data_IF_177302981171
#
_entry.id   IF_177302981171
#
_cell.length_a   1.000
_cell.length_b   1.000
_cell.length_c   1.000
_cell.angle_alpha   90.00
_cell.angle_beta   90.00
_cell.angle_gamma   90.00
#
_symmetry.space_group_name_H-M   'P 1'
#
loop_
_entity.id
_entity.type
_entity.pdbx_description
1 polymer ?
#
# COMPACT_ATOMS: atom_id res chain seq x y z
N UNK A 1 -20.43 29.46 -5.10
CA UNK A 1 -19.84 28.16 -5.67
C UNK A 1 -19.52 27.29 -4.22
N UNK A 2 -19.62 27.01 -4.11
CA UNK A 2 -19.10 25.63 -3.36
C UNK A 2 -17.85 24.88 -3.39
N UNK A 3 -17.06 25.14 -2.16
CA UNK A 3 -15.86 24.47 -2.62
C UNK A 3 -16.00 23.31 -1.60
N UNK A 4 -15.96 21.93 -2.63
CA UNK A 4 -16.21 20.59 -1.88
C UNK A 4 -14.33 20.40 -2.10
N UNK A 5 -13.87 19.85 -0.67
CA UNK A 5 -12.64 19.46 -0.93
C UNK A 5 -12.27 17.91 -0.66
N UNK A 6 -13.53 17.43 -0.33
CA UNK A 6 -14.05 15.95 -0.96
C UNK A 6 -14.24 15.42 -2.24
N UNK A 7 -14.58 16.44 -3.07
CA UNK A 7 -14.71 15.99 -4.14
C UNK A 7 -13.68 15.30 -5.30
N UNK A 8 -14.08 14.57 -5.90
CA UNK A 8 -12.81 13.89 -6.84
C UNK A 8 -12.32 14.43 -7.62
N UNK A 9 -11.28 14.12 -8.59
CA UNK A 9 -10.27 14.96 -9.43
C UNK A 9 -11.07 14.35 -10.63
N UNK A 10 -10.80 15.30 -11.89
CA UNK A 10 -11.27 14.63 -13.15
C UNK A 10 -10.66 13.51 -13.66
N UNK A 11 -9.57 12.79 -12.99
CA UNK A 11 -8.99 11.57 -13.65
C UNK A 11 -9.72 10.39 -12.69
N UNK A 12 -9.48 9.40 -13.72
CA UNK A 12 -9.56 8.12 -13.72
C UNK A 12 -8.50 7.80 -12.75
N UNK A 13 -8.65 7.14 -11.90
CA UNK A 13 -7.29 6.14 -11.08
C UNK A 13 -7.84 4.37 -11.08
N UNK A 14 -6.31 4.31 -11.38
CA UNK A 14 -6.08 2.97 -11.43
C UNK A 14 -5.19 2.38 -9.71
N UNK A 15 -5.35 1.45 -9.19
CA UNK A 15 -5.26 1.01 -7.96
C UNK A 15 -4.63 -0.38 -8.57
N UNK A 16 -2.97 -0.74 -8.20
CA UNK A 16 -2.50 -2.04 -8.30
C UNK A 16 -1.84 -2.46 -7.76
N UNK A 17 -1.19 -3.24 -7.20
CA UNK A 17 -0.77 -3.95 -6.46
C UNK A 17 0.58 -4.66 -6.96
N UNK A 18 1.63 -3.90 -6.18
CA UNK A 18 3.14 -4.34 -6.94
C UNK A 18 4.16 -4.80 -6.07
N UNK A 19 5.24 -5.81 -6.35
CA UNK A 19 6.09 -5.81 -5.59
C UNK A 19 7.44 -5.06 -5.73
N UNK A 20 7.82 -4.07 -4.76
CA UNK A 20 8.76 -3.41 -4.41
C UNK A 20 9.78 -3.81 -4.16
N UNK A 21 11.24 -3.80 -4.89
CA UNK A 21 12.27 -4.44 -4.90
C UNK A 21 13.06 -3.12 -3.69
N UNK A 22 14.39 -3.76 -2.53
CA UNK A 22 14.72 -2.92 -1.91
C UNK A 22 16.18 -4.16 -1.98
N UNK A 23 16.99 -3.98 -3.03
CA UNK A 23 18.27 -4.79 -3.09
C UNK A 23 19.17 -4.21 -2.30
N UNK A 24 19.24 -3.28 -1.63
CA UNK A 24 20.13 -3.09 -0.12
C UNK A 24 19.96 -3.31 0.83
N UNK A 25 18.78 -4.18 0.97
CA UNK A 25 18.60 -5.08 2.23
C UNK A 25 18.18 -6.64 1.37
N UNK A 26 17.86 -6.71 0.58
CA UNK A 26 17.74 -8.12 -0.46
C UNK A 26 16.54 -8.15 0.06
N UNK A 27 15.52 -7.77 0.12
CA UNK A 27 13.99 -8.03 0.02
C UNK A 27 12.84 -7.04 -0.85
N UNK A 28 12.21 -8.08 -0.86
CA UNK A 28 10.99 -7.46 -1.83
C UNK A 28 10.14 -7.45 -0.65
N UNK A 29 9.07 -6.16 -1.36
CA UNK A 29 8.10 -6.00 0.17
C UNK A 29 6.52 -5.26 -1.11
N UNK A 30 5.41 -5.60 -1.05
CA UNK A 30 4.46 -5.47 -1.48
C UNK A 30 4.11 -4.15 -1.48
N UNK A 31 3.30 -3.45 -2.59
CA UNK A 31 3.21 -2.24 -2.02
C UNK A 31 1.88 -2.07 -3.17
N UNK A 32 0.77 -0.96 -2.63
CA UNK A 32 -0.46 -0.99 -3.41
C UNK A 32 -0.02 0.63 -4.17
N UNK A 33 -0.40 1.29 -5.35
CA UNK A 33 -0.29 2.24 -5.98
C UNK A 33 -1.27 2.72 -6.43
N UNK A 34 -1.68 4.02 -6.33
CA UNK A 34 -2.88 4.25 -7.50
C UNK A 34 -2.30 5.59 -7.70
N UNK A 35 -2.32 5.14 -9.54
CA UNK A 35 -1.76 5.90 -10.45
C UNK A 35 -3.11 6.69 -11.14
N UNK A 36 -3.10 7.88 -11.27
CA UNK A 36 -3.92 8.34 -12.92
C UNK A 36 -4.65 7.76 -13.45
N UNK A 37 -5.23 7.61 -14.53
CA UNK A 37 -5.48 7.14 -15.94
C UNK A 37 -4.52 8.02 -16.91
N UNK A 38 -3.94 9.15 -16.53
CA UNK A 38 -3.59 9.83 -17.63
C UNK A 38 -1.95 10.03 -17.68
N UNK A 39 -1.24 9.13 -18.84
CA UNK A 39 0.46 9.50 -19.07
C UNK A 39 1.13 10.80 -18.55
N UNK A 40 2.02 10.12 -18.18
CA UNK A 40 2.63 11.59 -17.84
C UNK A 40 3.55 11.33 -16.68
N UNK A 41 4.86 12.53 -16.26
CA UNK A 41 5.35 12.73 -15.12
C UNK A 41 4.37 13.38 -14.08
N UNK A 42 4.32 12.09 -13.17
CA UNK A 42 3.24 13.02 -11.59
C UNK A 42 3.84 13.04 -11.10
N UNK A 43 3.89 13.79 -9.79
CA UNK A 43 4.50 14.08 -8.10
C UNK A 43 3.92 12.43 -7.48
N UNK A 44 5.07 12.07 -6.96
CA UNK A 44 4.66 11.00 -5.96
C UNK A 44 4.90 11.03 -4.93
N UNK A 45 3.67 10.54 -3.89
CA UNK A 45 3.35 10.51 -2.61
C UNK A 45 4.17 9.12 -2.07
N UNK A 46 4.49 9.25 -1.34
CA UNK A 46 4.80 7.66 -0.62
C UNK A 46 3.69 7.77 1.15
N UNK A 47 3.03 6.58 1.04
CA UNK A 47 2.15 6.75 2.59
C UNK A 47 2.42 5.38 2.71
N UNK A 48 3.14 6.20 4.29
CA UNK A 48 3.34 5.15 5.35
C UNK A 48 2.53 4.31 6.58
N UNK A 49 2.11 3.56 6.77
CA UNK A 49 0.89 3.50 7.31
C UNK A 49 1.68 3.03 8.67
N UNK A 50 1.01 3.08 10.48
CA UNK A 50 1.34 3.44 11.29
C UNK A 50 1.05 1.76 11.88
N UNK A 51 1.92 1.22 12.81
CA UNK A 51 2.64 -0.13 12.75
C UNK A 51 0.43 -0.93 13.41
N UNK A 52 -0.12 -0.20 13.50
CA UNK A 52 -1.87 -0.19 13.91
C UNK A 52 -3.59 -0.05 13.42
N UNK A 53 -3.28 0.34 12.30
CA UNK A 53 -4.26 0.84 11.42
C UNK A 53 -4.29 0.10 10.66
N UNK A 54 -5.96 0.01 10.10
CA UNK A 54 -6.67 -0.67 8.93
C UNK A 54 -6.12 -0.34 7.30
N UNK A 55 -5.95 -1.73 7.12
CA UNK A 55 -5.47 -2.14 5.23
C UNK A 55 -6.10 -1.19 4.50
N UNK A 56 -7.28 -0.21 4.78
CA UNK A 56 -7.64 0.71 3.46
C UNK A 56 -7.81 2.11 4.47
N UNK A 57 -7.67 2.28 5.56
CA UNK A 57 -7.95 3.74 6.30
C UNK A 57 -7.53 5.06 4.97
N UNK A 58 -6.63 4.62 4.16
CA UNK A 58 -6.20 5.78 3.58
C UNK A 58 -6.41 5.46 1.87
N UNK A 59 -7.41 3.84 1.42
CA UNK A 59 -7.70 4.38 0.42
C UNK A 59 -8.35 5.61 -0.21
N UNK A 60 -9.29 5.87 0.38
CA UNK A 60 -9.89 7.33 -0.03
C UNK A 60 -9.45 8.07 -0.43
N UNK A 61 -7.58 8.44 0.47
CA UNK A 61 -6.95 10.06 0.73
C UNK A 61 -6.51 9.36 -0.77
N UNK A 62 -6.34 8.20 -0.81
CA UNK A 62 -5.17 7.91 -2.49
C UNK A 62 -5.83 7.98 -3.28
N UNK A 63 -7.07 7.44 -3.68
CA UNK A 63 -7.27 7.53 -4.39
C UNK A 63 -8.41 9.09 -5.01
N UNK A 64 -8.42 9.80 -4.10
CA UNK A 64 -8.93 11.30 -4.13
C UNK A 64 -6.81 12.04 -4.64
N UNK A 65 -6.01 12.01 -3.73
CA UNK A 65 -5.06 12.42 -4.24
C UNK A 65 -4.34 12.08 -5.93
N UNK A 66 -5.05 10.91 -6.65
CA UNK A 66 -4.53 10.21 -7.12
C UNK A 66 -5.72 10.95 -8.81
N UNK A 67 -6.78 11.04 -8.35
CA UNK A 67 -7.76 11.82 -9.14
C UNK A 67 -7.12 13.31 -9.50
N UNK A 68 -6.49 13.62 -8.82
CA UNK A 68 -5.90 15.32 -8.97
C UNK A 68 -4.42 15.13 -9.83
N UNK A 69 -4.25 14.26 -10.06
CA UNK A 69 -2.89 14.16 -10.84
C UNK A 69 -1.95 13.35 -9.76
N UNK A 70 -1.89 13.19 -8.81
CA UNK A 70 -0.58 12.38 -7.51
C UNK A 70 -0.76 10.87 -7.89
N UNK A 71 0.71 10.55 -8.13
CA UNK A 71 0.80 8.56 -8.09
C UNK A 71 0.96 8.77 -6.26
N UNK A 72 0.11 7.87 -5.98
CA UNK A 72 0.43 7.62 -4.56
C UNK A 72 0.73 5.68 -4.70
N UNK A 73 1.76 6.00 -3.12
CA UNK A 73 2.38 4.80 -2.94
C UNK A 73 2.26 4.12 -1.89
N UNK A 74 1.27 2.74 -1.26
CA UNK A 74 1.42 2.65 -0.48
C UNK A 74 2.06 1.27 0.21
N UNK A 75 2.93 1.60 1.13
CA UNK A 75 3.85 0.77 1.36
C UNK A 75 3.16 -0.74 2.90
N UNK A 76 1.94 -1.01 1.99
CA UNK A 76 1.07 -2.42 2.82
C UNK A 76 0.71 -3.29 1.71
N UNK A 77 0.36 -4.66 1.70
CA UNK A 77 -0.44 -5.27 0.59
C UNK A 77 -1.79 -4.67 1.12
N UNK A 78 -3.02 -4.99 0.01
CA UNK A 78 -4.18 -5.50 0.18
C UNK A 78 -4.44 -6.50 0.22
N UNK A 79 -3.30 -7.28 -0.36
CA UNK A 79 -4.15 -9.12 -0.50
C UNK A 79 -3.02 -9.72 0.01
N UNK A 80 -1.97 -9.51 1.24
CA UNK A 80 -1.19 -9.98 1.98
C UNK A 80 -1.44 -9.92 3.00
N UNK A 81 -1.14 -11.32 3.91
CA UNK A 81 -1.32 -10.95 5.46
C UNK A 81 0.19 -10.37 5.89
N UNK A 82 0.42 -9.15 6.12
CA UNK A 82 1.74 -9.07 6.74
C UNK A 82 2.95 -10.25 6.85
N UNK A 83 1.47 -11.13 8.35
CA UNK A 83 2.05 -11.92 9.22
C UNK A 83 2.16 -13.57 8.09
N UNK A 84 1.63 -13.65 6.63
CA UNK A 84 1.87 -14.56 6.36
C UNK A 84 3.15 -14.67 5.32
N UNK A 85 4.24 -13.74 4.75
CA UNK A 85 5.60 -13.22 4.53
C UNK A 85 6.32 -13.53 5.44
N UNK A 86 6.47 -13.29 6.86
CA UNK A 86 7.01 -13.65 7.58
C UNK A 86 8.02 -14.79 8.26
N UNK A 87 6.63 -16.00 7.65
CA UNK A 87 7.64 -17.40 7.80
C UNK A 87 8.40 -17.56 6.95
N UNK A 88 8.33 -17.22 5.73
CA UNK A 88 9.40 -17.31 4.68
C UNK A 88 10.84 -16.47 4.96
N UNK A 89 10.86 -16.20 5.94
CA UNK A 89 12.18 -15.03 6.39
C UNK A 89 12.51 -15.33 7.46
N UNK A 90 11.33 -16.58 8.30
CA UNK A 90 12.32 -16.94 9.47
C UNK A 90 13.46 -18.41 9.01
N UNK A 91 14.35 -18.61 9.99
CA UNK A 91 15.36 -19.71 9.75
C UNK A 91 14.40 -20.32 10.52
N UNK A 92 14.99 -21.85 9.34
CA UNK A 92 13.84 -23.21 9.96
C UNK A 92 13.84 -23.46 11.15
N UNK A 93 14.88 -23.46 12.20
CA UNK A 93 14.82 -23.93 13.92
C UNK A 93 13.84 -22.98 14.30
N UNK A 94 13.00 -22.13 13.47
CA UNK A 94 11.52 -21.52 14.31
C UNK A 94 9.96 -22.37 13.97
N UNK A 95 10.38 -23.56 13.81
CA UNK A 95 9.62 -24.25 12.97
C UNK A 95 8.94 -24.59 14.05
N UNK A 96 8.77 -24.57 15.16
CA UNK A 96 7.95 -25.38 15.99
C UNK A 96 6.31 -24.70 16.18
N UNK A 97 5.71 -25.32 16.02
CA UNK A 97 3.66 -24.92 15.72
C UNK A 97 3.54 -24.77 16.98
N UNK A 98 4.34 -24.04 18.08
CA UNK A 98 3.24 -24.11 19.15
C UNK A 98 1.65 -23.31 19.23
N UNK A 99 0.87 -24.02 19.08
CA UNK A 99 -0.42 -23.27 19.19
C UNK A 99 -0.83 -22.11 20.45
N UNK A 100 -1.23 -21.10 20.29
CA UNK A 100 -1.72 -20.10 20.78
C UNK A 100 -2.05 -18.77 20.51
N UNK A 101 -3.31 -18.79 20.31
CA UNK A 101 -4.20 -17.63 20.79
C UNK A 101 -3.57 -16.36 20.65
N UNK A 102 -3.96 -15.07 19.56
CA UNK A 102 -4.85 -13.84 19.82
C UNK A 102 -6.44 -13.98 19.51
N UNK A 103 -7.28 -13.77 20.73
CA UNK A 103 -8.59 -13.36 20.40
C UNK A 103 -8.56 -11.70 20.34
#
# INVERSE_FOLDING_TARGET
>A
MAYDPFAPGPLAVEARTIEASDPARGRLFPCDLWLPERQGEHPLIVFSHSSAGNRRSASFLCTHLASHGYAVAWLCPRSSPWWARWWRWLPPEASTPGRGYFR
#
